data_IF_210958611559
#
_entry.id   IF_210958611559
#
_cell.length_a   1.000
_cell.length_b   1.000
_cell.length_c   1.000
_cell.angle_alpha   90.00
_cell.angle_beta   90.00
_cell.angle_gamma   90.00
#
_symmetry.space_group_name_H-M   'P 1'
#
loop_
_entity.id
_entity.type
_entity.pdbx_description
1 polymer ?
#
# COMPACT_ATOMS: atom_id res chain seq x y z
N UNK A 1 -12.17 28.24 11.80
CA UNK A 1 -11.85 26.86 12.34
C UNK A 1 -12.66 26.37 10.62
N UNK A 2 -11.54 25.08 10.73
CA UNK A 2 -11.57 24.08 9.53
C UNK A 2 -13.13 23.25 9.48
N UNK A 3 -13.98 23.02 8.73
CA UNK A 3 -14.62 21.66 8.84
C UNK A 3 -14.42 20.63 9.57
N UNK A 4 -13.09 20.37 9.21
CA UNK A 4 -12.69 19.04 9.18
C UNK A 4 -12.18 18.57 11.00
N UNK A 5 -12.02 19.67 11.74
CA UNK A 5 -11.86 19.95 13.19
C UNK A 5 -13.07 19.53 13.77
N UNK A 6 -14.49 19.67 13.48
CA UNK A 6 -15.65 19.20 14.41
C UNK A 6 -16.16 18.02 13.86
N UNK A 7 -15.61 17.19 12.55
CA UNK A 7 -15.73 16.07 12.68
C UNK A 7 -15.27 14.65 13.81
N UNK A 8 -14.88 14.45 14.71
CA UNK A 8 -14.40 13.65 15.58
C UNK A 8 -13.41 12.96 14.94
N UNK A 9 -13.81 11.79 13.70
CA UNK A 9 -12.82 10.69 12.90
C UNK A 9 -11.85 11.36 12.27
N UNK A 10 -12.17 12.96 11.91
CA UNK A 10 -11.38 13.21 11.24
C UNK A 10 -10.50 14.53 11.55
N UNK A 11 -10.49 14.67 12.99
CA UNK A 11 -9.77 15.53 13.69
C UNK A 11 -8.57 15.16 13.97
N UNK A 12 -8.17 13.81 13.82
CA UNK A 12 -6.78 13.22 14.07
C UNK A 12 -5.84 13.39 13.13
N UNK A 13 -6.17 13.83 11.68
CA UNK A 13 -5.66 14.17 10.73
C UNK A 13 -5.15 15.35 10.38
N UNK A 14 -4.24 16.03 9.52
CA UNK A 14 -3.98 17.02 8.65
C UNK A 14 -4.25 17.39 7.40
N UNK A 15 -5.50 16.65 7.18
CA UNK A 15 -5.76 16.76 5.70
C UNK A 15 -5.75 17.83 5.02
N UNK A 16 -5.61 17.82 3.70
CA UNK A 16 -5.10 19.43 2.40
C UNK A 16 -7.08 19.37 2.61
N UNK A 17 -6.91 21.08 2.18
CA UNK A 17 -8.31 21.59 1.65
C UNK A 17 -9.64 20.91 1.62
N UNK A 18 -9.14 19.66 0.24
CA UNK A 18 -10.29 19.17 0.32
C UNK A 18 -10.18 17.29 0.49
N UNK A 19 -11.47 17.24 1.15
CA UNK A 19 -11.05 15.46 1.40
C UNK A 19 -12.38 14.87 -0.03
N UNK A 20 -11.45 13.46 -0.25
CA UNK A 20 -11.60 12.75 -1.74
C UNK A 20 -12.76 12.13 -1.05
N UNK A 21 -12.06 11.04 -0.07
CA UNK A 21 -12.70 9.61 0.29
C UNK A 21 -12.13 9.74 2.12
N UNK A 22 -12.91 9.08 2.74
CA UNK A 22 -12.57 8.39 4.27
C UNK A 22 -13.01 7.10 4.64
N UNK A 23 -12.54 5.95 4.62
CA UNK A 23 -12.65 5.39 4.96
C UNK A 23 -12.27 4.38 6.58
N UNK A 24 -13.09 4.15 7.00
CA UNK A 24 -13.10 3.42 8.75
C UNK A 24 -12.99 2.08 8.13
N UNK A 25 -13.88 1.71 7.03
CA UNK A 25 -14.06 0.15 7.02
C UNK A 25 -15.98 -0.35 7.58
N UNK A 26 -16.17 0.17 8.88
CA UNK A 26 -17.24 -0.12 9.72
C UNK A 26 -18.41 -0.29 9.13
N UNK A 27 -18.65 0.06 7.54
CA UNK A 27 -20.09 0.12 6.71
C UNK A 27 -19.17 -1.14 5.48
N UNK A 28 -18.06 -1.22 6.08
CA UNK A 28 -17.83 -2.60 4.45
C UNK A 28 -16.52 -1.96 3.70
N UNK A 29 -16.25 -2.60 3.12
CA UNK A 29 -14.78 -2.67 2.23
C UNK A 29 -15.11 -1.40 1.25
N UNK A 30 -15.98 -0.76 0.60
CA UNK A 30 -16.17 0.43 0.02
C UNK A 30 -15.12 0.88 -0.93
N UNK A 31 -15.12 -0.61 -1.66
CA UNK A 31 -14.67 -0.24 -3.07
C UNK A 31 -12.76 -0.64 -2.98
N UNK A 32 -12.63 -0.67 -1.80
CA UNK A 32 -11.44 -1.83 -1.84
C UNK A 32 -11.49 -2.85 -2.53
N UNK A 33 -10.56 -3.58 -3.42
CA UNK A 33 -10.58 -4.83 -3.97
C UNK A 33 -9.21 -5.24 -3.97
N UNK A 34 -9.05 -6.47 -4.82
CA UNK A 34 -8.00 -7.04 -5.04
C UNK A 34 -7.15 -6.65 -6.44
N UNK A 35 -6.28 -6.69 -6.68
CA UNK A 35 -5.39 -6.48 -8.02
C UNK A 35 -6.25 -6.75 -9.13
N UNK A 36 -7.04 -6.04 -10.07
CA UNK A 36 -7.75 -6.73 -11.15
C UNK A 36 -7.40 -5.42 -11.78
N UNK A 37 -6.97 -6.69 -12.89
CA UNK A 37 -6.52 -6.19 -14.49
C UNK A 37 -7.50 -6.53 -15.42
N UNK A 38 -7.50 -5.89 -16.72
CA UNK A 38 -8.09 -6.48 -17.98
C UNK A 38 -7.41 -7.27 -18.36
N UNK A 39 -6.83 -8.44 -17.83
CA UNK A 39 -6.34 -9.37 -18.55
C UNK A 39 -7.60 -10.97 -18.77
N UNK A 40 -6.99 -11.00 -19.68
CA UNK A 40 -7.89 -12.09 -20.68
C UNK A 40 -7.75 -14.31 -19.65
N UNK A 41 -6.99 -13.51 -19.06
CA UNK A 41 -6.08 -14.87 -18.20
C UNK A 41 -6.17 -14.70 -16.77
N UNK A 42 -6.31 -15.50 -15.76
CA UNK A 42 -5.81 -15.58 -14.62
C UNK A 42 -4.43 -14.80 -14.07
N UNK A 43 -4.67 -14.25 -13.18
CA UNK A 43 -3.20 -12.88 -12.58
C UNK A 43 -1.65 -14.35 -12.44
N UNK A 44 -2.60 -15.44 -11.91
CA UNK A 44 -2.01 -16.40 -11.51
C UNK A 44 -0.72 -17.54 -12.92
N UNK A 45 -1.47 -17.11 -14.44
CA UNK A 45 -0.67 -17.39 -15.17
C UNK A 45 0.38 -16.55 -15.61
N UNK A 46 -0.50 -15.14 -15.12
CA UNK A 46 0.70 -14.28 -16.27
C UNK A 46 1.87 -13.84 -15.49
N UNK A 47 1.66 -14.08 -14.15
CA UNK A 47 2.91 -13.17 -13.14
C UNK A 47 2.84 -14.27 -11.65
N UNK A 48 3.14 -14.97 -11.99
CA UNK A 48 4.02 -16.46 -11.11
C UNK A 48 4.07 -15.74 -9.31
N UNK A 49 4.58 -14.53 -9.53
CA UNK A 49 4.65 -13.78 -7.94
C UNK A 49 3.36 -13.17 -8.01
N UNK A 50 2.33 -12.99 -9.00
CA UNK A 50 0.82 -12.87 -8.30
C UNK A 50 0.29 -14.15 -7.57
N UNK A 51 0.53 -15.21 -8.15
CA UNK A 51 0.01 -16.55 -8.35
C UNK A 51 -0.91 -16.15 -6.61
N UNK A 52 -1.87 -16.65 -6.48
CA UNK A 52 -2.57 -16.89 -5.22
C UNK A 52 -2.94 -16.02 -4.40
N UNK A 53 -2.85 -14.64 -5.10
CA UNK A 53 -3.50 -13.39 -4.06
C UNK A 53 -4.76 -13.53 -3.84
N UNK A 54 -4.93 -13.03 -2.81
CA UNK A 54 -6.22 -13.06 -2.06
C UNK A 54 -6.58 -11.72 -1.86
N UNK A 55 -7.81 -11.72 -2.17
CA UNK A 55 -8.65 -10.31 -1.73
C UNK A 55 -9.01 -9.80 -0.44
N UNK A 56 -8.92 -8.21 -0.41
CA UNK A 56 -8.71 -7.71 0.68
C UNK A 56 -10.26 -8.31 1.71
N UNK A 57 -9.78 -8.57 2.66
CA UNK A 57 -11.11 -8.80 4.41
C UNK A 57 -11.22 -7.82 5.32
N UNK A 58 -12.39 -7.99 5.77
CA UNK A 58 -12.14 -6.82 6.78
C UNK A 58 -12.37 -8.19 8.20
N UNK A 59 -11.45 -7.16 9.31
CA UNK A 59 -11.46 -7.75 10.27
C UNK A 59 -11.60 -6.72 11.69
N UNK A 60 -12.31 -7.85 12.08
CA UNK A 60 -12.16 -7.28 14.15
C UNK A 60 -11.75 -7.99 15.11
N UNK A 61 -12.37 -7.80 16.14
CA UNK A 61 -11.81 -8.44 17.74
C UNK A 61 -12.57 -9.64 17.41
N UNK A 62 -13.17 -10.21 17.29
CA UNK A 62 -14.59 -11.27 17.02
C UNK A 62 -13.73 -12.28 16.24
N UNK A 63 -13.09 -12.50 15.37
CA UNK A 63 -12.44 -12.91 14.44
C UNK A 63 -11.80 -14.36 15.32
N UNK A 64 -11.89 -15.08 14.70
CA UNK A 64 -10.56 -16.28 15.27
C UNK A 64 -9.69 -16.58 14.49
N UNK A 65 -9.70 -15.36 13.98
CA UNK A 65 -7.93 -15.15 12.92
C UNK A 65 -6.53 -14.83 14.68
N UNK A 66 -5.95 -15.88 14.37
CA UNK A 66 -4.62 -15.78 15.66
C UNK A 66 -3.73 -14.00 14.82
N UNK A 67 -4.43 -13.25 15.80
CA UNK A 67 -3.82 -11.68 16.26
C UNK A 67 -4.75 -11.27 15.06
N UNK A 68 -5.90 -10.73 15.39
CA UNK A 68 -6.70 -9.68 14.53
C UNK A 68 -6.23 -8.61 15.40
N UNK A 69 -5.95 -7.65 14.25
CA UNK A 69 -5.68 -6.43 15.11
C UNK A 69 -7.15 -5.74 15.95
N UNK A 70 -8.17 -6.44 15.30
CA UNK A 70 -9.17 -5.14 15.56
C UNK A 70 -9.18 -4.11 14.50
N UNK A 71 -9.60 -3.44 14.99
CA UNK A 71 -9.90 -1.84 14.02
C UNK A 71 -9.02 -0.56 15.36
N UNK A 72 -8.31 0.32 14.76
CA UNK A 72 -7.85 1.67 14.75
C UNK A 72 -9.12 1.91 16.26
N UNK A 73 -10.36 2.26 15.24
CA UNK A 73 -11.35 2.60 15.74
C UNK A 73 -12.31 2.22 14.76
N UNK A 74 -13.35 2.01 15.48
CA UNK A 74 -15.12 1.12 15.29
C UNK A 74 -14.83 -0.20 15.48
N UNK A 75 -15.37 -1.20 14.20
CA UNK A 75 -15.54 -2.43 14.69
C UNK A 75 -14.64 -3.61 13.43
N UNK A 76 -14.29 -2.54 12.62
CA UNK A 76 -13.45 -3.68 11.71
C UNK A 76 -11.99 -2.32 10.85
N UNK A 77 -11.33 -2.97 10.30
CA UNK A 77 -10.09 -2.91 9.75
C UNK A 77 -10.37 -3.28 8.19
N UNK A 78 -9.67 -2.76 7.18
CA UNK A 78 -9.49 -3.82 6.22
C UNK A 78 -7.86 -4.25 6.48
N UNK A 79 -7.91 -5.85 6.12
CA UNK A 79 -7.23 -7.12 6.00
C UNK A 79 -6.65 -7.02 4.77
N UNK A 80 -4.87 -7.34 4.91
CA UNK A 80 -4.29 -7.90 3.79
C UNK A 80 -3.80 -8.64 4.37
N UNK A 81 -4.16 -10.54 3.23
CA UNK A 81 -3.58 -11.92 4.07
C UNK A 81 -2.53 -12.22 2.78
N UNK A 82 -1.33 -12.30 2.87
CA UNK A 82 -0.51 -13.61 1.95
C UNK A 82 -1.12 -14.64 2.06
N UNK A 83 -0.68 -15.73 1.18
CA UNK A 83 -0.36 -17.16 1.40
C UNK A 83 0.22 -16.99 2.05
N UNK A 84 0.06 -18.65 2.95
CA UNK A 84 1.68 -19.33 3.43
C UNK A 84 2.57 -19.79 2.44
N UNK A 85 3.17 -18.87 1.90
CA UNK A 85 4.24 -19.60 0.71
C UNK A 85 5.39 -18.29 0.80
N UNK A 86 6.72 -18.46 0.69
CA UNK A 86 7.55 -17.69 0.33
C UNK A 86 7.70 -16.82 -0.70
N UNK A 87 7.50 -15.63 -0.65
CA UNK A 87 7.61 -14.47 -1.84
C UNK A 87 6.23 -14.02 -1.61
N UNK A 88 4.87 -14.55 -1.44
CA UNK A 88 3.77 -14.11 -1.80
C UNK A 88 3.27 -12.66 -1.17
N UNK A 89 2.23 -11.97 -2.03
CA UNK A 89 1.92 -10.84 -2.05
C UNK A 89 0.27 -11.08 -1.34
N UNK A 90 0.10 -9.81 -1.22
CA UNK A 90 -1.35 -9.50 -0.81
C UNK A 90 -1.85 -7.84 -1.19
N UNK A 91 -2.14 -7.61 -2.13
CA UNK A 91 -2.94 -6.02 -2.17
C UNK A 91 -4.08 -5.72 -1.92
N UNK A 92 -4.57 -4.60 -1.41
CA UNK A 92 -5.96 -3.94 -1.74
C UNK A 92 -6.13 -2.51 -3.06
N UNK A 93 -6.07 -2.51 -3.75
CA UNK A 93 -6.42 -1.22 -4.34
C UNK A 93 -7.79 -0.69 -4.80
N UNK A 94 -8.05 0.49 -4.11
CA UNK A 94 -8.74 1.59 -4.09
C UNK A 94 -8.84 2.32 -5.89
N UNK A 95 -9.55 1.84 -6.66
CA UNK A 95 -9.48 3.04 -7.69
C UNK A 95 -10.71 4.16 -7.66
N UNK A 96 -9.97 5.35 -8.42
CA UNK A 96 -10.91 6.43 -8.64
C UNK A 96 -10.76 6.73 -9.92
N UNK A 97 -11.58 7.63 -10.71
CA UNK A 97 -11.58 8.32 -11.37
C UNK A 97 -10.70 9.79 -11.30
N UNK A 98 -10.04 10.08 -11.59
CA UNK A 98 -9.51 11.53 -11.24
C UNK A 98 -8.91 12.46 -12.19
N UNK A 99 -9.25 13.94 -12.29
CA UNK A 99 -8.80 14.73 -13.37
C UNK A 99 -8.76 16.01 -13.02
N UNK A 100 -7.85 15.58 -11.54
CA UNK A 100 -6.88 17.10 -11.06
C UNK A 100 -5.00 16.95 -11.22
N UNK A 101 -5.16 17.72 -11.11
CA UNK A 101 -3.44 18.24 -11.01
C UNK A 101 -3.28 19.06 -9.33
N UNK A 102 -2.18 19.07 -9.24
CA UNK A 102 -1.98 19.40 -7.92
C UNK A 102 -1.42 18.22 -6.69
N UNK A 103 -1.36 18.87 -5.27
CA UNK A 103 -0.99 18.14 -4.43
C UNK A 103 -2.55 17.38 -3.71
N UNK A 104 -1.59 16.29 -3.53
CA UNK A 104 -2.33 14.72 -2.85
C UNK A 104 -1.90 14.21 -1.44
N UNK A 105 -2.49 13.92 -0.65
CA UNK A 105 -1.96 13.09 0.24
C UNK A 105 -2.71 12.46 1.38
N UNK A 106 -2.35 10.71 1.41
CA UNK A 106 -3.10 10.05 1.80
C UNK A 106 -2.48 9.65 3.46
N UNK A 107 -3.11 9.83 4.07
CA UNK A 107 -3.40 9.76 5.74
C UNK A 107 -4.33 7.84 6.24
N UNK A 108 -3.20 7.61 6.80
CA UNK A 108 -3.94 6.08 7.42
C UNK A 108 -3.20 5.86 8.81
N UNK A 109 -3.99 4.69 9.79
CA UNK A 109 -3.47 4.09 10.71
C UNK A 109 -2.78 2.78 10.06
N UNK A 110 -2.12 1.96 10.20
CA UNK A 110 -1.95 0.65 10.19
C UNK A 110 -1.35 -0.26 11.25
N UNK A 111 -1.44 -1.32 10.67
CA UNK A 111 -0.38 -2.29 12.06
C UNK A 111 -0.04 -3.77 10.88
N UNK A 112 0.48 -4.33 11.19
CA UNK A 112 1.18 -5.62 10.44
C UNK A 112 1.89 -6.57 11.98
N UNK A 113 1.70 -7.97 11.23
CA UNK A 113 2.06 -8.91 11.91
C UNK A 113 2.54 -10.27 11.27
N UNK A 114 3.06 -11.11 11.98
CA UNK A 114 3.09 -12.36 11.32
C UNK A 114 2.48 -13.32 11.72
N UNK A 115 2.03 -14.02 10.97
CA UNK A 115 1.12 -15.52 11.22
C UNK A 115 1.92 -15.90 13.08
N UNK A 116 1.02 -16.03 13.63
CA UNK A 116 1.28 -16.91 15.01
C UNK A 116 0.68 -18.06 15.12
N UNK A 117 1.91 -19.29 14.56
CA UNK A 117 1.85 -20.53 14.24
C UNK A 117 3.09 -20.55 15.08
N UNK A 118 2.73 -21.83 16.11
CA UNK A 118 3.82 -21.70 17.48
C UNK A 118 4.51 -20.61 18.27
N UNK A 119 5.53 -20.86 19.04
CA UNK A 119 6.23 -20.51 19.95
C UNK A 119 7.47 -19.52 18.92
N UNK A 120 7.80 -19.62 17.83
CA UNK A 120 8.68 -19.05 17.59
C UNK A 120 8.46 -18.44 15.86
N UNK A 121 8.62 -17.16 16.16
CA UNK A 121 8.03 -16.05 14.99
C UNK A 121 9.82 -15.97 14.54
N UNK A 122 9.49 -15.86 13.03
CA UNK A 122 10.84 -15.49 12.04
C UNK A 122 10.59 -13.99 11.96
N UNK A 123 11.68 -13.26 11.68
CA UNK A 123 12.15 -11.81 11.80
C UNK A 123 11.52 -11.40 10.55
N UNK A 124 11.57 -12.11 9.50
CA UNK A 124 10.94 -12.13 8.09
C UNK A 124 9.99 -12.34 7.35
N UNK A 125 9.04 -13.12 8.58
CA UNK A 125 7.57 -13.80 8.05
C UNK A 125 6.73 -12.94 7.51
N UNK A 126 7.13 -10.88 8.55
CA UNK A 126 6.77 -9.88 7.66
C UNK A 126 7.92 -9.18 6.49
N UNK A 127 8.09 -9.96 5.40
CA UNK A 127 9.22 -9.08 4.52
C UNK A 127 9.21 -7.51 4.57
N UNK A 128 8.31 -7.39 4.14
CA UNK A 128 8.19 -5.72 3.69
C UNK A 128 6.36 -5.77 3.25
N UNK A 129 5.73 -4.29 3.73
CA UNK A 129 4.93 -3.52 3.14
C UNK A 129 4.92 -2.05 2.56
N UNK A 130 3.65 -2.27 1.75
CA UNK A 130 3.84 -0.46 1.20
C UNK A 130 2.49 -0.12 0.55
N UNK A 131 2.74 1.11 0.04
CA UNK A 131 1.78 2.03 -0.32
C UNK A 131 2.19 2.42 -1.90
N UNK A 132 0.99 2.29 -2.62
CA UNK A 132 1.40 2.64 -4.38
C UNK A 132 0.67 3.36 -4.60
N UNK A 133 0.94 4.66 -5.12
CA UNK A 133 0.11 5.42 -6.21
C UNK A 133 0.17 5.15 -7.35
N UNK A 134 -0.84 4.86 -8.19
CA UNK A 134 -0.82 4.78 -9.91
C UNK A 134 -1.93 5.66 -10.59
N UNK A 135 -1.32 6.45 -10.81
CA UNK A 135 -1.80 7.75 -11.72
C UNK A 135 -1.74 7.84 -13.18
N UNK A 136 -2.50 7.60 -13.93
CA UNK A 136 -2.55 7.98 -15.69
C UNK A 136 -3.87 8.66 -16.00
N UNK A 137 -3.47 10.07 -15.70
CA UNK A 137 -4.28 11.38 -15.32
C UNK A 137 -4.81 11.93 -17.07
N UNK A 138 -4.55 11.70 -17.78
CA UNK A 138 -5.26 11.46 -19.77
C UNK A 138 -4.86 13.14 -20.05
N UNK A 139 -4.06 14.07 -18.39
CA UNK A 139 -3.62 14.95 -18.98
C UNK A 139 -2.36 14.89 -20.27
N UNK A 140 -1.75 13.97 -19.33
CA UNK A 140 -0.14 13.73 -19.89
C UNK A 140 -0.71 12.32 -20.53
N UNK A 141 -0.89 11.64 -21.70
CA UNK A 141 -1.20 11.00 -21.94
C UNK A 141 0.00 10.01 -22.10
N UNK A 142 1.32 10.24 -22.53
CA UNK A 142 2.72 9.72 -22.38
C UNK A 142 2.89 9.04 -21.94
N UNK A 143 3.07 9.13 -20.45
CA UNK A 143 3.32 8.41 -19.07
C UNK A 143 2.31 8.36 -18.08
N UNK A 144 2.29 6.87 -17.37
CA UNK A 144 2.03 6.10 -16.30
C UNK A 144 2.98 6.81 -15.00
N UNK A 145 2.40 7.05 -14.45
CA UNK A 145 3.26 7.85 -12.67
C UNK A 145 3.00 6.67 -11.55
N UNK A 146 4.06 5.91 -11.19
CA UNK A 146 3.66 5.32 -10.35
C UNK A 146 4.74 5.74 -8.71
N UNK A 147 4.42 6.26 -7.56
CA UNK A 147 5.25 6.64 -6.72
C UNK A 147 4.74 5.78 -5.69
N UNK A 148 6.10 4.87 -5.14
CA UNK A 148 6.09 3.89 -4.90
C UNK A 148 6.99 3.92 -3.60
N UNK A 149 6.12 3.52 -2.29
CA UNK A 149 6.84 3.60 -0.83
C UNK A 149 6.81 2.29 -0.15
N UNK A 150 7.67 1.54 0.31
CA UNK A 150 7.32 0.42 1.41
C UNK A 150 8.73 0.57 2.47
N UNK A 151 7.84 -0.36 3.54
CA UNK A 151 8.98 -0.47 4.54
C UNK A 151 9.22 -1.68 4.62
N UNK A 152 10.71 -1.73 4.50
CA UNK A 152 11.66 -3.20 4.85
C UNK A 152 11.56 -3.86 5.92
N UNK A 153 10.43 -4.37 6.84
CA UNK A 153 11.01 -4.69 7.90
C UNK A 153 12.29 -5.73 8.32
N UNK A 154 12.20 -6.81 7.61
CA UNK A 154 13.40 -8.08 7.31
C UNK A 154 13.46 -8.61 6.55
N UNK A 155 14.71 -8.89 6.27
CA UNK A 155 15.72 -10.34 5.34
C UNK A 155 15.72 -11.02 5.77
N UNK A 156 15.88 -12.27 5.32
CA UNK A 156 16.99 -13.54 5.81
C UNK A 156 17.43 -13.37 7.38
N UNK A 157 16.38 -13.59 7.95
CA UNK A 157 16.49 -13.25 9.56
C UNK A 157 16.87 -12.25 10.32
N UNK A 158 17.55 -10.98 9.55
CA UNK A 158 18.06 -10.06 9.66
C UNK A 158 16.77 -8.78 9.94
N UNK A 159 16.55 -7.93 10.97
CA UNK A 159 16.08 -6.69 11.31
C UNK A 159 16.34 -5.35 10.59
N UNK A 160 15.61 -4.95 9.15
CA UNK A 160 16.09 -3.89 8.34
C UNK A 160 15.62 -3.01 8.86
N UNK A 161 14.18 -2.98 9.11
CA UNK A 161 13.80 -1.86 9.47
C UNK A 161 13.70 -0.35 8.89
N UNK A 162 13.78 -0.33 7.48
CA UNK A 162 14.10 0.96 6.71
C UNK A 162 12.93 1.16 5.28
N UNK A 163 12.74 1.92 5.62
CA UNK A 163 11.87 2.30 4.03
C UNK A 163 12.58 3.00 2.84
N UNK A 164 11.78 2.21 1.95
CA UNK A 164 12.21 2.46 0.81
C UNK A 164 11.45 2.49 -0.56
N UNK A 165 12.07 3.32 -1.76
CA UNK A 165 10.99 3.88 -2.47
C UNK A 165 11.75 3.08 -4.18
N UNK A 166 10.80 2.95 -5.22
CA UNK A 166 11.24 2.23 -6.08
C UNK A 166 11.34 3.19 -7.67
N UNK A 167 12.84 3.02 -7.86
CA UNK A 167 12.58 4.40 -8.71
C UNK A 167 12.66 3.15 -10.48
N UNK A 168 12.34 2.01 -10.96
CA UNK A 168 12.04 1.26 -11.95
C UNK A 168 11.25 0.00 -11.64
N UNK A 169 11.15 -0.72 -12.63
CA UNK A 169 10.01 -1.35 -13.18
C UNK A 169 10.91 -2.25 -14.02
N UNK A 170 10.58 -3.34 -13.90
CA UNK A 170 10.85 -4.39 -15.04
C UNK A 170 9.65 -4.64 -16.19
N UNK A 171 10.43 -4.55 -17.54
CA UNK A 171 8.92 -5.28 -18.24
C UNK A 171 8.97 -6.52 -18.52
N UNK A 172 7.02 -6.55 -18.44
CA UNK A 172 6.92 -7.75 -18.51
C UNK A 172 6.25 -8.16 -19.64
N UNK A 173 6.25 -9.31 -20.48
CA UNK A 173 5.34 -9.78 -21.78
C UNK A 173 4.11 -10.48 -21.32
N UNK A 174 3.06 -10.19 -21.55
CA UNK A 174 1.49 -10.34 -21.90
C UNK A 174 2.03 -11.84 -22.50
N UNK A 175 1.58 -12.51 -22.18
CA UNK A 175 1.39 -13.57 -23.09
C UNK A 175 -0.22 -14.08 -23.44
N UNK A 176 -0.39 -12.84 -23.53
CA UNK A 176 -2.01 -13.11 -24.30
C UNK A 176 -1.10 -12.67 -25.77
N UNK A 177 -2.74 -12.84 -26.70
CA UNK A 177 -2.03 -13.34 -28.23
C UNK A 177 -1.57 -12.01 -29.36
N UNK A 178 -1.38 -10.32 -28.43
CA UNK A 178 -0.85 -9.19 -28.87
C UNK A 178 0.69 -9.35 -28.70
N UNK A 179 1.62 -10.34 -28.17
CA UNK A 179 2.76 -10.12 -27.81
C UNK A 179 3.95 -9.00 -27.64
N UNK A 180 2.79 -7.80 -26.59
CA UNK A 180 3.29 -6.81 -26.48
C UNK A 180 3.72 -7.09 -25.27
N UNK A 181 5.04 -6.10 -25.21
CA UNK A 181 5.91 -6.34 -24.15
C UNK A 181 4.85 -5.27 -23.06
N UNK A 182 4.70 -5.20 -21.94
CA UNK A 182 4.12 -4.19 -20.83
C UNK A 182 4.91 -4.31 -19.64
N UNK A 183 4.88 -2.91 -19.52
CA UNK A 183 6.29 -2.75 -18.06
C UNK A 183 4.91 -2.57 -16.92
N UNK A 184 4.63 -3.88 -16.13
CA UNK A 184 3.81 -3.75 -15.29
C UNK A 184 4.06 -4.54 -13.86
N UNK A 185 5.24 -5.09 -13.66
CA UNK A 185 5.64 -5.51 -12.44
C UNK A 185 6.46 -4.76 -11.22
N UNK A 186 5.55 -3.59 -11.20
CA UNK A 186 5.63 -3.03 -10.26
C UNK A 186 6.35 -3.02 -8.60
N UNK A 187 5.10 -4.40 -8.66
CA UNK A 187 5.08 -4.96 -7.22
C UNK A 187 6.39 -5.87 -6.49
N UNK A 188 7.33 -5.93 -7.91
CA UNK A 188 8.33 -7.12 -7.76
C UNK A 188 9.75 -6.80 -7.01
N UNK A 189 10.27 -7.48 -6.36
CA UNK A 189 11.13 -7.67 -4.71
C UNK A 189 12.60 -6.40 -5.49
N UNK A 190 12.51 -6.19 -7.09
CA UNK A 190 14.24 -5.77 -7.25
C UNK A 190 13.52 -4.18 -7.43
N UNK A 191 14.83 -3.61 -7.69
CA UNK A 191 15.00 -2.43 -7.70
C UNK A 191 14.30 -1.45 -6.68
N UNK A 192 14.42 -1.12 -5.54
CA UNK A 192 13.91 -0.56 -4.58
C UNK A 192 15.71 0.24 -3.82
N UNK A 193 15.42 1.37 -3.67
CA UNK A 193 16.81 2.03 -2.80
C UNK A 193 16.12 2.80 -1.61
N UNK A 194 16.95 2.76 -0.47
CA UNK A 194 16.29 2.85 0.34
C UNK A 194 16.80 4.58 -0.01
N UNK A 195 15.59 5.02 1.28
CA UNK A 195 15.60 6.06 1.71
C UNK A 195 16.59 7.19 2.32
N UNK A 196 17.56 7.97 2.14
CA UNK A 196 18.08 8.39 3.09
C UNK A 196 17.88 8.68 4.62
N UNK A 197 17.79 7.87 5.49
CA UNK A 197 17.23 8.20 6.53
C UNK A 197 17.49 6.90 7.64
N UNK A 198 17.49 7.43 9.10
CA UNK A 198 18.01 6.12 9.40
C UNK A 198 16.77 5.02 10.00
N UNK A 199 17.33 4.06 10.50
CA UNK A 199 16.55 2.79 10.91
C UNK A 199 15.33 3.12 11.52
N UNK A 200 14.09 2.72 11.38
CA UNK A 200 13.01 3.30 12.17
C UNK A 200 12.36 2.02 12.74
N UNK A 201 12.17 1.67 13.74
CA UNK A 201 11.75 0.44 14.06
C UNK A 201 10.23 0.69 14.72
N UNK A 202 9.27 -0.41 13.75
CA UNK A 202 8.10 -0.88 14.06
C UNK A 202 7.28 -1.93 14.66
N UNK A 203 7.09 -1.85 15.78
CA UNK A 203 6.56 -2.43 16.62
C UNK A 203 5.17 -3.21 15.93
N UNK A 204 5.44 -4.72 16.07
CA UNK A 204 3.90 -5.27 15.38
C UNK A 204 3.31 -6.35 16.64
N UNK A 205 2.21 -6.21 16.28
CA UNK A 205 1.22 -6.81 16.66
C UNK A 205 1.29 -8.51 17.26
N UNK A 206 2.27 -8.84 17.99
CA UNK A 206 2.62 -10.05 18.70
C UNK A 206 1.60 -11.00 19.21
N UNK A 207 0.54 -10.59 20.09
CA UNK A 207 -0.31 -11.14 20.53
C UNK A 207 -1.58 -10.17 20.37
N UNK A 208 -3.29 -11.26 20.56
CA UNK A 208 -4.34 -10.52 20.13
C UNK A 208 -4.58 -9.35 21.10
N UNK A 209 -3.95 -9.10 22.21
CA UNK A 209 -3.79 -7.91 23.04
C UNK A 209 -3.26 -7.17 22.77
N UNK A 210 -2.18 -7.02 22.08
CA UNK A 210 -1.37 -6.24 21.77
C UNK A 210 -1.77 -5.41 20.47
N UNK A 211 -1.96 -4.16 20.65
CA UNK A 211 -2.55 -3.44 19.67
C UNK A 211 -1.47 -1.85 19.27
N UNK A 212 -0.45 -2.07 18.58
CA UNK A 212 0.29 -1.47 18.03
C UNK A 212 -0.16 -0.66 16.53
N UNK A 213 -0.67 0.42 16.72
CA UNK A 213 -1.38 1.26 15.97
C UNK A 213 -0.25 2.09 15.02
N UNK A 214 0.41 2.21 14.20
CA UNK A 214 1.52 3.14 13.60
C UNK A 214 0.41 4.41 12.47
N UNK A 215 1.22 5.43 12.19
CA UNK A 215 0.30 6.53 11.83
C UNK A 215 1.35 6.40 10.28
N UNK A 216 1.12 6.51 8.93
CA UNK A 216 1.18 6.96 7.97
C UNK A 216 0.72 7.73 7.23
N UNK A 217 1.23 9.00 6.67
CA UNK A 217 0.83 10.03 5.74
C UNK A 217 1.97 10.14 4.41
N UNK A 218 1.61 10.01 3.53
CA UNK A 218 2.55 10.01 2.18
C UNK A 218 1.82 10.95 1.50
N UNK A 219 2.77 12.51 1.15
CA UNK A 219 2.16 13.22 0.28
C UNK A 219 3.02 13.51 -0.84
N UNK A 220 2.28 13.33 -2.20
CA UNK A 220 2.53 13.81 -3.59
C UNK A 220 2.30 14.70 -4.59
N UNK A 221 2.90 15.20 -5.32
CA UNK A 221 2.82 16.08 -6.53
C UNK A 221 2.33 15.76 -7.60
N UNK A 222 1.30 15.51 -8.39
CA UNK A 222 0.78 15.60 -9.20
C UNK A 222 0.71 15.65 -10.25
N UNK A 223 1.35 17.23 -10.16
CA UNK A 223 1.77 18.01 -11.47
C UNK A 223 3.05 17.91 -11.83
N UNK A 224 3.95 18.08 -10.48
CA UNK A 224 4.89 18.36 -10.80
C UNK A 224 5.91 16.43 -10.82
N UNK A 225 5.06 15.72 -10.48
CA UNK A 225 5.09 14.20 -10.58
C UNK A 225 6.68 13.82 -9.45
N UNK A 226 6.13 14.65 -8.56
CA UNK A 226 7.54 14.03 -7.34
C UNK A 226 6.42 14.05 -6.49
N UNK A 227 7.43 13.04 -5.25
CA UNK A 227 7.49 13.29 -3.85
C UNK A 227 7.29 14.36 -3.05
N UNK A 228 6.57 14.97 -2.42
CA UNK A 228 6.76 16.06 -1.41
C UNK A 228 7.36 15.07 -0.02
N UNK A 229 7.21 14.47 0.37
CA UNK A 229 7.14 13.70 1.47
C UNK A 229 6.51 12.61 2.46
N UNK A 230 7.26 12.19 3.31
CA UNK A 230 6.07 11.07 3.99
C UNK A 230 6.71 10.80 5.52
N UNK A 231 5.69 10.37 6.18
CA UNK A 231 5.67 10.12 7.65
C UNK A 231 4.82 9.20 8.17
N UNK A 232 6.16 8.25 9.11
CA UNK A 232 5.46 7.69 9.96
C UNK A 232 5.66 7.83 11.39
N UNK A 233 4.95 8.07 12.30
CA UNK A 233 4.45 7.65 13.59
C UNK A 233 4.73 9.83 13.39
N UNK A 234 5.86 9.70 14.48
CA UNK A 234 6.68 11.53 14.71
C UNK A 234 7.99 11.54 14.18
N UNK A 235 8.27 10.52 12.69
CA UNK A 235 9.00 11.02 11.99
C UNK A 235 8.88 11.31 10.58
N UNK A 236 9.50 12.61 9.90
CA UNK A 236 9.05 12.61 8.80
C UNK A 236 10.24 13.05 8.27
N UNK A 237 10.42 12.75 6.80
CA UNK A 237 11.28 12.55 5.91
C UNK A 237 11.12 13.37 4.44
N UNK A 238 12.05 14.06 3.70
CA UNK A 238 11.49 14.93 2.71
C UNK A 238 11.19 13.98 1.04
N UNK A 239 10.55 14.31 0.74
CA UNK A 239 10.44 13.93 -0.83
C UNK A 239 11.62 14.48 -1.87
N UNK A 240 11.89 15.13 -1.63
CA UNK A 240 12.83 16.01 -2.97
C UNK A 240 13.67 14.95 -3.62
N UNK A 241 14.52 14.08 -3.33
CA UNK A 241 15.45 12.86 -3.88
C UNK A 241 14.88 11.50 -3.78
N UNK A 242 13.02 11.74 -3.43
CA UNK A 242 13.06 10.20 -3.49
C UNK A 242 12.21 10.00 -5.23
N UNK A 243 12.85 8.91 -5.72
CA UNK A 243 12.54 8.33 -7.02
C UNK A 243 11.34 7.86 -7.38
N UNK A 244 10.78 7.72 -8.07
CA UNK A 244 9.45 7.20 -8.74
C UNK A 244 9.44 6.17 -9.89
N UNK A 245 8.85 5.41 -10.72
CA UNK A 245 8.34 4.59 -11.68
C UNK A 245 7.50 5.71 -12.53
N UNK A 246 8.20 6.11 -13.63
CA UNK A 246 7.70 6.53 -14.85
C UNK A 246 7.49 5.64 -16.07
N UNK A 247 6.38 4.94 -16.72
CA UNK A 247 6.86 4.06 -17.68
C UNK A 247 5.40 4.80 -18.80
N UNK A 248 5.39 4.31 -19.98
CA UNK A 248 4.73 5.15 -21.37
C UNK A 248 3.30 4.54 -20.26
N UNK A 249 2.35 5.71 -20.82
CA UNK A 249 0.89 5.26 -20.96
C UNK A 249 0.57 4.08 -21.59
N UNK A 250 -0.46 3.62 -20.56
CA UNK A 250 -1.64 2.10 -21.41
C UNK A 250 -2.23 2.88 -22.48
N UNK A 251 -2.41 2.63 -23.71
CA UNK A 251 -3.65 2.84 -24.16
C UNK A 251 -4.96 2.67 -23.66
N UNK A 252 -5.91 3.31 -23.68
CA UNK A 252 -7.23 3.61 -23.32
C UNK A 252 -7.59 3.55 -21.64
N UNK A 253 -6.56 3.54 -20.83
CA UNK A 253 -6.66 4.14 -20.01
C UNK A 253 -6.20 5.51 -19.35
N UNK A 254 -7.21 6.11 -18.64
CA UNK A 254 -7.66 7.46 -18.80
C UNK A 254 -8.14 8.29 -17.62
N UNK A 255 -7.68 9.04 -16.84
CA UNK A 255 -8.13 9.89 -15.63
C UNK A 255 -8.66 8.70 -14.55
N UNK A 256 -7.33 8.04 -14.18
CA UNK A 256 -7.63 6.97 -13.39
C UNK A 256 -6.33 7.22 -12.09
N UNK A 257 -6.61 7.43 -10.88
CA UNK A 257 -5.83 6.91 -9.80
C UNK A 257 -5.95 5.90 -8.86
N UNK A 258 -5.33 5.01 -8.84
CA UNK A 258 -5.23 3.87 -7.82
C UNK A 258 -4.21 4.70 -6.81
N UNK A 259 -4.87 4.19 -5.27
CA UNK A 259 -4.43 4.02 -4.16
C UNK A 259 -4.40 2.43 -3.56
N UNK A 260 -3.09 1.76 -3.21
CA UNK A 260 -2.96 0.28 -3.14
C UNK A 260 -2.09 0.24 -2.19
N UNK A 261 -2.10 -0.22 -0.83
CA UNK A 261 -1.43 -1.35 -0.17
C UNK A 261 -1.35 -2.69 -0.96
N UNK A 262 -0.08 -2.95 -0.30
CA UNK A 262 0.19 -4.60 -0.21
C UNK A 262 1.31 -5.01 1.03
N UNK A 263 1.58 -6.28 1.60
CA UNK A 263 2.35 -7.02 2.25
C UNK A 263 3.14 -8.17 1.86
N UNK A 264 4.31 -8.18 2.17
CA UNK A 264 4.99 -9.46 1.33
C UNK A 264 5.28 -10.24 2.63
N UNK A 265 5.17 -11.62 2.23
CA UNK A 265 5.95 -12.84 3.44
C UNK A 265 7.62 -13.14 2.58
N UNK A 266 8.35 -13.67 3.61
CA UNK A 266 9.44 -14.10 3.17
C UNK A 266 9.73 -15.83 3.28
N UNK A 267 8.57 -16.21 4.09
CA UNK A 267 8.30 -17.52 4.61
C UNK A 267 7.26 -18.08 4.24
N UNK A 268 7.52 -19.70 4.13
CA UNK A 268 5.85 -20.24 4.34
C UNK A 268 5.04 -20.19 5.32
N UNK A 269 4.91 -19.20 5.55
CA UNK A 269 3.65 -18.35 6.47
C UNK A 269 3.35 -17.51 6.06
N UNK A 270 2.16 -16.77 6.72
CA UNK A 270 1.18 -15.57 6.45
C UNK A 270 1.81 -14.42 6.88
N UNK A 271 1.51 -13.28 5.88
CA UNK A 271 1.91 -11.94 6.93
C UNK A 271 0.46 -11.52 6.41
N UNK A 272 0.46 -10.08 7.50
CA UNK A 272 -1.05 -9.51 7.25
C UNK A 272 -0.72 -8.37 7.66
N UNK A 273 -1.23 -7.09 6.81
CA UNK A 273 -1.43 -5.63 6.97
C UNK A 273 -2.78 -5.70 7.35
N UNK A 274 -2.97 -4.90 8.33
CA UNK A 274 -4.21 -4.32 8.50
C UNK A 274 -3.86 -2.26 8.41
N UNK A 275 -4.78 -2.47 7.86
CA UNK A 275 -5.33 -0.84 7.36
C UNK A 275 -6.72 -0.18 7.79
N UNK A 276 -6.40 0.90 8.47
CA UNK A 276 -7.66 1.86 8.90
C UNK A 276 -7.50 2.93 9.04
N UNK A 277 -9.03 3.59 8.80
CA UNK A 277 -9.09 5.06 8.82
C UNK A 277 -7.97 5.59 7.47
N UNK A 278 -8.50 5.78 6.53
CA UNK A 278 -7.58 5.67 5.07
C UNK A 278 -8.55 7.27 5.16
N UNK A 279 -7.45 7.84 4.87
CA UNK A 279 -8.00 9.29 4.23
C UNK A 279 -7.10 9.72 3.11
N UNK A 280 -8.10 9.74 1.95
CA UNK A 280 -7.41 10.76 0.87
C UNK A 280 -7.76 12.49 0.58
N UNK A 281 -6.58 13.28 0.78
CA UNK A 281 -7.27 14.73 0.45
C UNK A 281 -6.38 15.32 -0.52
N UNK A 282 -6.96 16.87 -0.95
CA UNK A 282 -6.01 16.76 -1.69
C UNK A 282 -6.32 18.88 -1.74
N UNK A 283 -5.13 19.39 -3.10
CA UNK A 283 -5.27 20.49 -2.71
C UNK A 283 -5.33 20.95 -4.46
N UNK A 284 -5.74 21.54 -5.47
CA UNK A 284 -6.14 22.26 -7.09
C UNK A 284 -6.38 23.30 -6.76
#
# INVERSE_FOLDING_TARGET
MSVYTADPRLSRFDPLERVFFYDDFDEGIRGWSELIGNYEHSPDSMLPEYKDMRPPMLSNLTMWDTGTAGSMEGSYALKLATRARAGSLATSIKRQTFRKRGQIQLECYFTFKPEASELRLSLDDVRAFGVLFDLQDGMNPEYRWMPHLRYLNAVDDEMINRWQVKGKTRPFHNIGDSGETVSHFHLGPENWDFVDCPAQSLCYNEIATKMNWHYLKVKVDLAERRFIGFQCNDLSYSGEALQHISIPAMPNLNCMLNTAFWVETNRDKRAFLYVDSVLLSGVF
#
